data_IF_319255135853
#
_entry.id   IF_319255135853
#
_cell.length_a   1.000
_cell.length_b   1.000
_cell.length_c   1.000
_cell.angle_alpha   90.00
_cell.angle_beta   90.00
_cell.angle_gamma   90.00
#
_symmetry.space_group_name_H-M   'P 1'
#
loop_
_entity.id
_entity.type
_entity.pdbx_description
1 polymer ?
#
# COMPACT_ATOMS: atom_id res chain seq x y z
N UNK A 1 -5.72 10.42 -13.43
CA UNK A 1 -5.45 12.14 -12.70
C UNK A 1 -5.48 13.35 -13.89
N UNK A 2 -4.74 13.35 -14.75
CA UNK A 2 -5.01 14.90 -15.30
C UNK A 2 -6.60 14.92 -15.36
N UNK A 3 -7.04 13.73 -16.29
CA UNK A 3 -8.71 14.22 -16.86
C UNK A 3 -9.94 14.61 -15.59
N UNK A 4 -9.20 13.75 -14.01
CA UNK A 4 -10.33 14.14 -13.03
C UNK A 4 -10.02 15.51 -12.91
N UNK A 5 -9.26 15.59 -12.60
CA UNK A 5 -8.08 17.25 -12.71
C UNK A 5 -9.27 18.22 -13.85
N UNK A 6 -9.62 17.75 -14.80
CA UNK A 6 -10.07 18.65 -15.81
C UNK A 6 -11.93 18.73 -15.50
N UNK A 7 -11.95 17.48 -15.21
CA UNK A 7 -13.69 16.73 -15.60
C UNK A 7 -14.38 17.88 -14.08
N UNK A 8 -13.28 18.07 -12.44
CA UNK A 8 -13.54 18.41 -11.31
C UNK A 8 -13.25 20.18 -11.36
N UNK A 9 -12.53 20.34 -12.04
CA UNK A 9 -12.54 22.22 -12.72
C UNK A 9 -13.64 22.40 -13.14
N UNK A 10 -14.20 21.83 -14.02
CA UNK A 10 -15.55 22.42 -14.83
C UNK A 10 -16.88 22.18 -14.66
N UNK A 11 -17.48 22.94 -14.06
CA UNK A 11 -18.93 22.50 -13.68
C UNK A 11 -19.63 22.13 -14.23
N UNK A 12 -20.14 22.15 -15.68
CA UNK A 12 -20.45 21.81 -16.48
C UNK A 12 -20.07 20.24 -16.95
N UNK A 13 -18.91 19.94 -16.27
CA UNK A 13 -18.32 18.51 -17.08
C UNK A 13 -18.86 17.81 -15.58
N UNK A 14 -18.83 18.39 -14.11
CA UNK A 14 -19.11 17.78 -12.97
C UNK A 14 -20.30 17.44 -13.07
N UNK A 15 -21.39 18.52 -13.38
CA UNK A 15 -22.74 18.29 -13.59
C UNK A 15 -23.21 16.43 -14.88
N UNK A 16 -22.66 17.16 -15.50
CA UNK A 16 -22.40 15.93 -16.48
C UNK A 16 -22.20 14.32 -16.07
N UNK A 17 -21.32 14.46 -15.58
CA UNK A 17 -20.71 13.01 -14.91
C UNK A 17 -21.30 12.77 -13.30
N UNK A 18 -21.26 13.72 -12.78
CA UNK A 18 -21.92 13.25 -11.55
C UNK A 18 -23.76 13.51 -11.02
N UNK A 19 -24.13 14.59 -11.50
CA UNK A 19 -25.71 14.39 -11.35
C UNK A 19 -26.76 13.38 -11.85
N UNK A 20 -27.35 12.79 -11.13
CA UNK A 20 -28.23 11.83 -11.23
C UNK A 20 -28.85 11.66 -12.29
N UNK A 21 -29.55 12.53 -13.21
CA UNK A 21 -30.08 13.18 -14.28
C UNK A 21 -29.91 13.12 -15.41
N UNK A 22 -28.22 12.92 -15.42
CA UNK A 22 -27.79 13.07 -16.74
C UNK A 22 -27.44 11.48 -17.26
N UNK A 23 -27.31 11.71 -18.70
CA UNK A 23 -26.73 10.08 -19.48
C UNK A 23 -25.85 9.78 -19.20
N UNK A 24 -24.83 10.32 -19.16
CA UNK A 24 -23.56 9.88 -18.93
C UNK A 24 -23.50 9.61 -17.36
N UNK A 25 -24.16 9.66 -16.12
CA UNK A 25 -24.08 9.21 -15.16
C UNK A 25 -24.55 8.04 -15.20
N UNK A 26 -25.57 7.94 -15.67
CA UNK A 26 -26.43 6.27 -15.88
C UNK A 26 -25.64 5.56 -16.32
N UNK A 27 -24.65 5.83 -17.38
CA UNK A 27 -23.90 4.70 -18.23
C UNK A 27 -22.75 5.12 -17.60
N UNK A 28 -21.52 5.68 -17.66
CA UNK A 28 -20.53 5.27 -17.35
C UNK A 28 -19.81 5.57 -16.25
N UNK A 29 -20.40 6.78 -15.45
CA UNK A 29 -20.03 6.84 -14.02
C UNK A 29 -20.86 5.79 -13.02
N UNK A 30 -22.24 5.44 -13.40
CA UNK A 30 -22.21 3.99 -12.51
C UNK A 30 -21.62 2.66 -13.20
N UNK A 31 -21.33 2.28 -14.39
CA UNK A 31 -20.56 1.32 -14.81
C UNK A 31 -19.68 1.04 -14.05
N UNK A 32 -18.82 2.50 -13.49
CA UNK A 32 -17.32 2.96 -13.13
C UNK A 32 -17.50 2.68 -11.47
N UNK A 33 -18.45 3.31 -11.10
CA UNK A 33 -18.38 2.92 -9.79
C UNK A 33 -18.85 1.91 -9.28
N UNK A 34 -19.65 1.13 -10.05
CA UNK A 34 -19.99 -0.55 -10.26
C UNK A 34 -18.87 -1.50 -10.04
N UNK A 35 -18.10 -1.38 -10.79
CA UNK A 35 -17.18 -1.53 -11.39
C UNK A 35 -15.44 -1.63 -10.08
N UNK A 36 -15.89 -0.31 -9.43
CA UNK A 36 -15.35 0.48 -8.46
C UNK A 36 -15.49 -0.81 -7.18
N UNK A 37 -16.89 -1.36 -6.74
CA UNK A 37 -17.57 -2.01 -5.82
C UNK A 37 -17.08 -3.11 -5.73
N UNK A 38 -16.63 -3.86 -6.80
CA UNK A 38 -15.87 -5.22 -7.15
C UNK A 38 -14.59 -5.20 -7.23
N UNK A 39 -13.72 -3.66 -7.00
CA UNK A 39 -12.52 -3.35 -7.29
C UNK A 39 -11.59 -4.54 -5.77
N UNK A 40 -12.19 -3.75 -4.64
CA UNK A 40 -11.45 -4.63 -3.67
C UNK A 40 -11.25 -5.99 -3.56
N UNK A 41 -12.62 -6.84 -3.53
CA UNK A 41 -12.52 -8.16 -3.30
C UNK A 41 -11.64 -8.85 -4.74
N UNK A 42 -11.92 -8.61 -5.69
CA UNK A 42 -10.81 -8.77 -6.64
C UNK A 42 -9.41 -8.97 -6.48
N UNK A 43 -8.87 -7.62 -5.81
CA UNK A 43 -7.81 -7.33 -5.35
C UNK A 43 -7.50 -8.66 -4.50
N UNK A 44 -8.16 -9.05 -3.85
CA UNK A 44 -8.03 -9.70 -2.23
C UNK A 44 -7.36 -11.35 -2.80
N UNK A 45 -8.83 -11.65 -4.17
CA UNK A 45 -8.86 -12.80 -5.18
C UNK A 45 -7.03 -13.13 -5.57
N UNK A 46 -6.90 -11.76 -6.33
CA UNK A 46 -5.85 -11.68 -7.09
C UNK A 46 -4.46 -12.00 -6.21
N UNK A 47 -3.98 -11.24 -4.63
CA UNK A 47 -3.06 -11.36 -4.04
C UNK A 47 -2.95 -12.28 -3.08
N UNK A 48 -3.86 -13.15 -3.01
CA UNK A 48 -4.33 -14.60 -2.42
C UNK A 48 -3.74 -15.68 -3.43
N UNK A 49 -4.02 -15.67 -4.90
CA UNK A 49 -3.37 -16.46 -5.70
C UNK A 49 -2.07 -16.63 -6.17
N UNK A 50 -1.60 -15.03 -6.36
CA UNK A 50 -0.35 -14.55 -6.11
C UNK A 50 0.74 -15.35 -5.59
N UNK A 51 0.02 -15.44 -3.70
CA UNK A 51 0.56 -15.33 -2.62
C UNK A 51 0.72 -17.04 -2.51
N UNK A 52 -0.62 -17.63 -2.64
CA UNK A 52 -0.36 -19.50 -3.22
C UNK A 52 1.11 -19.54 -3.58
N UNK A 53 0.56 -19.05 -4.89
CA UNK A 53 2.23 -19.44 -6.39
C UNK A 53 2.91 -18.87 -5.67
N UNK A 54 3.27 -18.50 -5.20
CA UNK A 54 4.86 -17.59 -4.91
C UNK A 54 4.94 -18.76 -3.68
N UNK A 55 4.39 -19.42 -2.79
CA UNK A 55 4.77 -20.03 -1.42
C UNK A 55 5.03 -21.73 -2.10
N UNK A 56 4.88 -22.18 -3.49
CA UNK A 56 4.75 -23.47 -3.81
C UNK A 56 6.04 -23.38 -4.06
N UNK A 57 6.89 -24.54 -3.78
CA UNK A 57 8.38 -24.47 -3.33
C UNK A 57 8.71 -25.11 -4.70
N UNK A 58 9.75 -23.76 -5.08
CA UNK A 58 10.65 -24.29 -6.41
C UNK A 58 11.48 -24.45 -6.26
N UNK A 59 11.69 -25.59 -7.08
CA UNK A 59 12.88 -27.26 -6.68
C UNK A 59 14.45 -26.34 -7.30
N UNK A 60 14.91 -25.25 -7.24
CA UNK A 60 16.03 -24.67 -6.75
C UNK A 60 17.04 -24.17 -5.48
N UNK A 61 17.21 -25.67 -4.84
CA UNK A 61 17.79 -25.36 -3.22
C UNK A 61 19.44 -24.78 -4.13
N UNK A 62 19.60 -23.71 -4.07
CA UNK A 62 21.13 -23.26 -3.85
C UNK A 62 21.50 -23.37 -2.53
N UNK A 63 23.32 -23.93 -2.22
CA UNK A 63 23.32 -24.25 -1.34
C UNK A 63 23.64 -22.92 -0.54
N UNK A 64 23.89 -21.71 -0.75
CA UNK A 64 23.80 -20.44 -0.38
C UNK A 64 22.78 -19.92 -0.16
N UNK A 65 21.31 -20.22 -0.26
CA UNK A 65 20.09 -19.92 -0.09
C UNK A 65 19.69 -20.58 1.71
N UNK A 66 20.62 -21.62 1.62
CA UNK A 66 20.06 -22.27 2.70
C UNK A 66 20.65 -21.85 3.61
N UNK A 67 22.28 -21.28 3.49
CA UNK A 67 22.84 -20.47 4.87
C UNK A 67 22.55 -18.95 4.89
N UNK A 68 22.22 -18.80 4.32
CA UNK A 68 22.18 -17.36 4.33
C UNK A 68 20.43 -16.58 4.66
N UNK A 69 19.98 -17.58 3.93
CA UNK A 69 18.86 -17.31 3.81
C UNK A 69 17.80 -16.34 4.34
N UNK A 70 17.76 -16.88 6.25
CA UNK A 70 17.09 -16.50 6.96
C UNK A 70 17.52 -15.67 7.65
N UNK A 71 18.60 -15.19 7.52
CA UNK A 71 19.27 -13.82 7.43
C UNK A 71 18.92 -12.77 6.81
N UNK A 72 18.70 -13.19 5.34
CA UNK A 72 18.29 -12.01 4.47
C UNK A 72 16.80 -11.59 5.11
N UNK A 73 16.14 -12.98 4.94
CA UNK A 73 14.67 -12.82 5.48
C UNK A 73 14.33 -11.44 6.79
N UNK A 74 15.20 -11.82 8.03
CA UNK A 74 15.22 -11.21 8.95
C UNK A 74 16.03 -9.84 8.15
N UNK A 75 16.81 -9.57 7.89
CA UNK A 75 17.42 -8.30 7.69
C UNK A 75 16.67 -7.54 6.68
N UNK A 76 15.80 -7.72 5.62
CA UNK A 76 15.07 -7.14 4.89
C UNK A 76 13.46 -6.80 5.02
N UNK A 77 13.03 -7.87 6.22
CA UNK A 77 12.03 -7.56 6.79
C UNK A 77 12.46 -6.44 8.22
N UNK A 78 13.32 -6.57 8.54
CA UNK A 78 13.85 -5.48 9.69
C UNK A 78 13.86 -3.71 8.46
N UNK A 79 14.97 -4.24 7.70
CA UNK A 79 15.38 -2.84 6.84
C UNK A 79 13.66 -1.98 5.84
N UNK A 80 12.74 -3.03 6.08
CA UNK A 80 11.94 -2.51 5.02
C UNK A 80 10.88 -2.20 5.69
N UNK A 81 10.20 -3.02 6.64
CA UNK A 81 9.08 -2.74 7.55
C UNK A 81 9.63 -2.13 9.25
N UNK A 82 10.27 -2.05 9.53
CA UNK A 82 10.80 -1.76 10.68
C UNK A 82 10.98 -0.66 10.67
N UNK A 83 12.24 -0.34 10.26
CA UNK A 83 13.34 0.83 10.40
C UNK A 83 12.85 2.09 9.32
N UNK A 84 12.17 1.59 7.96
CA UNK A 84 11.75 3.08 7.34
C UNK A 84 10.16 3.76 8.40
N UNK A 85 9.39 2.67 9.30
CA UNK A 85 8.68 3.10 9.94
C UNK A 85 9.04 3.78 11.48
N UNK A 86 10.30 3.64 11.89
CA UNK A 86 10.48 3.97 12.93
C UNK A 86 11.09 5.09 12.76
N UNK A 87 11.93 5.74 11.48
CA UNK A 87 12.58 6.90 11.07
C UNK A 87 11.84 7.84 10.91
N UNK A 88 10.51 7.23 9.52
CA UNK A 88 9.63 8.24 9.16
C UNK A 88 8.58 8.57 9.76
N UNK A 89 7.84 7.81 10.46
CA UNK A 89 7.06 8.10 11.22
C UNK A 89 6.98 9.84 11.92
N UNK A 90 7.94 9.56 12.90
CA UNK A 90 8.45 10.74 13.54
C UNK A 90 8.98 11.79 12.63
N UNK A 91 9.45 12.01 11.76
CA UNK A 91 9.46 12.84 10.65
C UNK A 91 7.97 13.54 10.21
N UNK A 92 7.36 12.47 9.57
CA UNK A 92 6.26 12.54 9.26
C UNK A 92 5.22 13.20 10.25
N UNK A 93 5.28 13.21 11.57
CA UNK A 93 4.68 13.82 12.73
C UNK A 93 4.72 15.01 12.77
N UNK A 94 6.48 15.51 12.84
CA UNK A 94 7.16 16.82 13.09
C UNK A 94 6.63 17.73 11.58
N UNK A 95 6.27 16.92 10.51
CA UNK A 95 5.76 17.69 9.40
C UNK A 95 4.32 18.41 9.49
N UNK A 96 3.39 17.39 10.07
CA UNK A 96 2.16 17.55 10.26
C UNK A 96 1.55 18.54 11.46
N UNK A 97 2.86 19.07 11.82
CA UNK A 97 2.65 20.18 13.08
C UNK A 97 3.40 21.39 12.40
N UNK A 98 4.46 21.11 12.48
CA UNK A 98 5.26 22.21 12.02
C UNK A 98 4.94 22.91 10.55
N UNK A 99 5.45 22.25 9.34
CA UNK A 99 4.95 22.77 7.98
C UNK A 99 4.06 22.78 7.68
N UNK A 100 3.86 24.35 7.34
CA UNK A 100 2.48 25.15 7.06
C UNK A 100 1.82 24.87 5.26
N UNK A 101 2.07 23.25 5.21
CA UNK A 101 1.43 22.75 3.74
C UNK A 101 0.19 22.82 3.93
N UNK A 102 -0.69 22.74 2.99
CA UNK A 102 -2.02 23.11 3.02
C UNK A 102 -2.74 21.31 2.78
N UNK A 103 -2.16 20.25 2.04
CA UNK A 103 -2.05 18.65 1.74
C UNK A 103 -2.08 18.41 3.77
N UNK A 104 -1.11 18.72 4.02
CA UNK A 104 -0.69 18.34 5.31
C UNK A 104 -2.09 18.55 6.54
N UNK A 105 -2.82 19.44 6.30
CA UNK A 105 -4.15 19.57 7.10
C UNK A 105 -5.24 18.57 7.06
N UNK A 106 -5.03 18.10 5.85
CA UNK A 106 -5.84 16.62 5.42
C UNK A 106 -5.89 15.80 6.03
N UNK A 107 -6.36 14.98 7.30
CA UNK A 107 -6.28 13.77 7.98
C UNK A 107 -6.37 12.80 7.39
N UNK A 108 -6.98 12.13 6.26
CA UNK A 108 -6.55 11.29 5.31
C UNK A 108 -5.41 10.93 4.77
N UNK A 109 -4.88 12.47 4.62
CA UNK A 109 -3.54 12.54 3.44
C UNK A 109 -2.76 11.71 4.72
N UNK A 110 -2.50 12.71 6.05
CA UNK A 110 -1.63 12.21 7.35
C UNK A 110 -1.73 10.50 7.54
N UNK A 111 -3.45 10.16 7.46
CA UNK A 111 -3.34 8.97 7.83
C UNK A 111 -2.34 7.49 6.90
N UNK A 112 -2.69 7.87 5.21
CA UNK A 112 -2.19 7.86 4.43
C UNK A 112 -0.70 7.34 4.22
N UNK A 113 0.39 8.80 4.48
CA UNK A 113 1.67 8.61 4.87
C UNK A 113 2.03 7.66 5.49
N UNK A 114 1.74 7.64 6.94
CA UNK A 114 1.85 7.00 8.10
C UNK A 114 1.84 5.47 7.31
N UNK A 115 0.78 4.74 6.53
CA UNK A 115 0.06 3.39 6.29
C UNK A 115 1.27 3.03 5.15
N UNK A 116 1.61 4.00 4.13
CA UNK A 116 2.92 3.79 3.12
C UNK A 116 4.08 3.59 3.88
N UNK A 117 4.45 4.13 5.09
CA UNK A 117 5.64 3.72 5.76
C UNK A 117 6.60 2.34 6.15
N UNK A 118 5.30 1.81 6.18
CA UNK A 118 4.85 0.08 7.08
C UNK A 118 4.46 -0.58 5.96
N UNK A 119 4.22 -0.17 4.96
CA UNK A 119 3.80 -0.97 3.68
C UNK A 119 4.35 -2.28 3.31
N UNK A 120 4.21 -3.36 2.90
CA UNK A 120 4.79 -4.37 2.50
C UNK A 120 5.30 -4.58 1.25
N UNK A 121 6.61 -5.36 1.23
CA UNK A 121 7.13 -5.41 -0.36
C UNK A 121 5.87 -5.71 -1.59
N UNK A 122 6.54 -5.38 -2.67
CA UNK A 122 5.93 -5.44 -3.62
C UNK A 122 6.09 -6.78 -3.85
N UNK A 123 4.85 -7.34 -4.47
CA UNK A 123 4.51 -8.59 -5.41
C UNK A 123 5.52 -9.22 -5.83
N UNK A 124 5.70 -8.36 -6.90
CA UNK A 124 6.25 -8.36 -8.31
C UNK A 124 7.88 -8.25 -8.09
N UNK A 125 8.39 -8.22 -6.83
CA UNK A 125 9.76 -9.03 -6.72
C UNK A 125 10.10 -10.35 -6.51
N UNK A 126 9.02 -10.55 -6.37
CA UNK A 126 8.91 -12.39 -6.49
C UNK A 126 9.17 -12.97 -7.97
N UNK A 127 8.14 -11.96 -8.79
CA UNK A 127 8.27 -12.26 -10.25
C UNK A 127 9.57 -12.18 -10.65
N UNK A 128 10.08 -11.03 -10.26
CA UNK A 128 11.52 -10.16 -10.81
C UNK A 128 12.80 -11.54 -10.24
N UNK A 129 12.76 -12.12 -8.83
CA UNK A 129 13.45 -13.09 -8.73
C UNK A 129 13.35 -14.50 -9.52
N UNK A 130 11.97 -15.16 -9.61
CA UNK A 130 11.57 -16.03 -10.38
C UNK A 130 12.30 -16.06 -12.39
N UNK A 131 12.10 -14.74 -12.90
CA UNK A 131 12.32 -14.50 -13.85
C UNK A 131 13.90 -14.59 -14.06
N UNK A 132 15.01 -14.22 -13.06
CA UNK A 132 15.87 -14.39 -12.97
C UNK A 132 16.73 -15.54 -12.58
N UNK A 133 16.03 -16.52 -12.02
CA UNK A 133 16.64 -18.00 -11.19
C UNK A 133 17.54 -17.18 -9.95
N UNK A 134 17.12 -16.37 -8.94
CA UNK A 134 17.85 -15.85 -8.25
C UNK A 134 16.65 -15.70 -6.55
N UNK A 135 17.16 -16.39 -5.66
CA UNK A 135 16.81 -16.04 -4.66
C UNK A 135 15.13 -16.02 -4.30
N UNK A 136 14.45 -16.88 -5.07
CA UNK A 136 13.01 -17.20 -5.63
C UNK A 136 12.30 -18.06 -4.24
N UNK A 137 13.02 -18.84 -3.17
CA UNK A 137 12.49 -19.27 -2.15
C UNK A 137 12.74 -18.02 -0.97
N UNK A 138 13.87 -17.79 -1.10
CA UNK A 138 13.45 -16.48 -0.02
C UNK A 138 13.01 -15.63 -0.17
N UNK A 139 12.73 -14.89 -1.56
CA UNK A 139 11.68 -13.74 -1.58
C UNK A 139 10.07 -14.37 -1.63
N UNK A 140 9.94 -15.57 -1.72
CA UNK A 140 8.66 -16.10 -1.33
C UNK A 140 8.43 -15.52 0.30
N UNK A 141 9.23 -16.47 0.85
CA UNK A 141 9.26 -16.44 2.73
C UNK A 141 8.82 -14.82 2.88
N UNK A 142 9.65 -13.92 2.39
CA UNK A 142 9.78 -12.95 2.77
C UNK A 142 8.67 -12.22 2.54
N UNK A 143 7.56 -12.37 1.43
CA UNK A 143 6.43 -11.68 1.02
C UNK A 143 5.26 -12.26 1.79
N UNK A 144 5.08 -13.99 1.47
CA UNK A 144 4.84 -14.41 2.82
C UNK A 144 4.50 -13.91 4.21
N UNK A 145 5.90 -13.75 5.19
CA UNK A 145 6.00 -12.97 5.88
C UNK A 145 5.22 -11.49 6.33
N UNK A 146 5.86 -10.46 5.05
CA UNK A 146 5.42 -9.13 5.15
C UNK A 146 4.07 -9.05 4.88
N UNK A 147 3.09 -10.03 4.21
CA UNK A 147 1.60 -10.08 3.73
C UNK A 147 0.93 -10.59 5.14
N UNK A 148 1.11 -11.59 5.51
CA UNK A 148 0.31 -12.07 6.37
C UNK A 148 0.37 -12.35 7.50
N UNK A 149 1.89 -11.92 7.86
CA UNK A 149 2.04 -11.84 9.46
C UNK A 149 2.37 -10.26 9.85
N UNK A 150 2.99 -9.39 9.28
CA UNK A 150 3.48 -8.41 9.53
C UNK A 150 2.22 -7.28 9.01
N UNK A 151 1.68 -7.20 8.04
CA UNK A 151 0.67 -6.05 7.71
C UNK A 151 -0.34 -5.85 8.92
N UNK A 152 -1.27 -6.88 9.61
CA UNK A 152 -2.06 -6.64 10.47
C UNK A 152 -1.66 -5.95 12.00
N UNK A 153 -0.67 -6.49 12.22
CA UNK A 153 0.21 -5.90 13.49
C UNK A 153 0.59 -4.53 12.99
N UNK A 154 1.24 -3.87 11.62
CA UNK A 154 1.71 -2.81 11.32
C UNK A 154 0.81 -1.82 10.88
N UNK A 155 0.08 -2.04 9.96
CA UNK A 155 -1.32 -1.34 9.96
C UNK A 155 -2.08 -0.87 11.11
N UNK A 156 -2.65 -1.56 12.22
CA UNK A 156 -3.18 -0.99 13.40
C UNK A 156 -2.19 -0.37 13.87
N UNK A 157 -1.03 -0.62 14.32
CA UNK A 157 0.07 0.12 14.69
C UNK A 157 0.00 1.87 14.39
N UNK A 158 -0.18 1.59 13.07
CA UNK A 158 0.57 2.66 12.63
C UNK A 158 -0.78 3.65 12.46
N UNK A 159 -2.03 3.34 12.14
CA UNK A 159 -3.24 4.04 12.37
C UNK A 159 -3.49 4.62 13.18
N UNK A 160 -2.94 3.74 14.55
CA UNK A 160 -3.33 4.54 16.26
C UNK A 160 -2.23 5.63 15.94
N UNK A 161 -1.51 5.32 15.65
CA UNK A 161 -0.01 6.51 15.75
C UNK A 161 -0.60 8.19 15.09
N UNK A 162 -0.62 7.66 13.74
CA UNK A 162 -1.31 8.49 12.99
C UNK A 162 -2.56 9.36 13.15
N UNK A 163 -3.89 8.41 13.99
CA UNK A 163 -4.92 9.67 14.73
C UNK A 163 -4.11 10.23 15.76
N UNK A 164 -3.31 9.50 16.66
CA UNK A 164 -2.71 10.49 17.58
C UNK A 164 -2.43 11.64 17.23
N UNK A 165 -1.15 11.61 15.80
CA UNK A 165 -0.46 12.68 15.25
C UNK A 165 -1.76 13.83 14.92
N UNK A 166 -2.26 13.08 14.21
CA UNK A 166 -3.35 14.81 13.58
C UNK A 166 -3.78 15.00 14.82
N UNK A 167 -4.85 14.72 15.88
CA UNK A 167 -4.53 15.17 16.90
C UNK A 167 -4.10 16.04 17.46
N UNK A 168 -2.85 15.77 17.50
CA UNK A 168 -1.64 16.80 17.93
C UNK A 168 -1.30 17.58 17.55
N UNK A 169 -1.47 17.18 16.08
CA UNK A 169 -1.04 18.60 14.67
C UNK A 169 -3.02 19.73 15.02
N UNK A 170 -3.76 18.98 14.89
CA UNK A 170 -4.74 19.77 15.29
C UNK A 170 -4.72 20.79 17.01
N UNK A 171 -4.53 20.50 17.68
CA UNK A 171 -3.84 21.36 18.57
C UNK A 171 -3.47 22.62 18.93
N UNK A 172 -2.73 22.68 17.33
CA UNK A 172 -1.82 24.27 17.70
C UNK A 172 -2.50 25.43 17.17
#
# INVERSE_FOLDING_TARGET
MLIAIIVASVPQLQDLFFEEDSFVYNSVTRAVSSSGSVAVPLILVVLGANLARNTQEHGANDPEEEKIGTKLLIASLISRMLLPTLIMAPILALFAKFVPVSILDDPIFVIVCFLLTGAPSALQLAQICQLNGVYEGVMAKILFQSYVIWILPSTMVLVMCALEVVEWAAKG
#
